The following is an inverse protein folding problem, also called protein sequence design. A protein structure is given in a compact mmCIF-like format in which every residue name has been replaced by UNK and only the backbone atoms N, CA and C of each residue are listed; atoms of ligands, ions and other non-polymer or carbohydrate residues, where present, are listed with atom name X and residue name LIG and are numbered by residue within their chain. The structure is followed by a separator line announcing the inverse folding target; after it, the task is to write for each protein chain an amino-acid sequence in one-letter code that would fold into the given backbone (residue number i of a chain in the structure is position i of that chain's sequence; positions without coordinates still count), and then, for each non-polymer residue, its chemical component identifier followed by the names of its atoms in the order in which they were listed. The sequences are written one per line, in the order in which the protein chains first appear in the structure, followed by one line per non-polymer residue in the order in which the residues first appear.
data_IF_686858659212
#
_entry.id   IF_686858659212
#
_cell.length_a   1.000
_cell.length_b   1.000
_cell.length_c   1.000
_cell.angle_alpha   90.00
_cell.angle_beta   90.00
_cell.angle_gamma   90.00
#
_symmetry.space_group_name_H-M   'P 1'
#
loop_
_entity.id
_entity.type
_entity.pdbx_description
1 polymer ?
#
# COMPACT_ATOMS: atom_id res chain seq x y z
N UNK A 1 3.90 -5.31 -5.93
CA UNK A 1 2.70 -6.23 -7.21
C UNK A 1 0.97 -5.78 -6.96
N UNK A 2 0.92 -6.03 -8.37
CA UNK A 2 -0.41 -5.61 -8.99
C UNK A 2 -0.64 -6.29 -8.98
N UNK A 3 -2.47 -6.76 -8.94
CA UNK A 3 -3.46 -7.50 -9.21
C UNK A 3 -4.84 -7.23 -10.07
N UNK A 4 -5.33 -7.93 -10.64
CA UNK A 4 -6.25 -7.72 -11.33
C UNK A 4 -6.88 -9.15 -11.49
N UNK A 5 -8.34 -9.41 -12.36
CA UNK A 5 -9.18 -10.24 -12.72
C UNK A 5 -8.88 -10.48 -14.16
N UNK A 6 -8.14 -9.90 -14.76
CA UNK A 6 -7.90 -10.00 -15.87
C UNK A 6 -6.35 -11.16 -16.54
N UNK A 7 -6.63 -11.79 -17.63
CA UNK A 7 -5.90 -12.77 -17.64
C UNK A 7 -4.63 -12.64 -17.60
N UNK A 8 -3.24 -13.16 -17.46
CA UNK A 8 -2.01 -13.06 -18.13
C UNK A 8 -1.78 -12.74 -19.60
N UNK A 9 -2.38 -13.01 -20.39
CA UNK A 9 -2.09 -12.69 -21.52
C UNK A 9 -2.72 -11.57 -21.83
N UNK A 10 -4.37 -10.78 -21.29
CA UNK A 10 -4.10 -9.38 -21.34
C UNK A 10 -3.20 -8.82 -20.49
N UNK A 11 -2.44 -9.23 -19.33
CA UNK A 11 -1.45 -7.91 -18.77
C UNK A 11 -0.38 -8.23 -19.77
N UNK A 12 0.35 -9.30 -20.47
CA UNK A 12 1.74 -9.23 -21.45
C UNK A 12 1.24 -7.91 -22.58
N UNK A 13 -0.24 -8.42 -23.38
CA UNK A 13 -0.71 -7.51 -24.11
C UNK A 13 -0.55 -6.15 -23.83
N UNK A 14 -1.00 -5.57 -22.75
CA UNK A 14 -0.90 -4.31 -22.28
C UNK A 14 0.28 -3.95 -21.86
N UNK A 15 1.20 -4.94 -21.04
CA UNK A 15 2.68 -4.30 -20.98
C UNK A 15 3.25 -4.31 -22.56
N UNK A 16 3.11 -4.88 -23.81
CA UNK A 16 3.35 -4.62 -24.96
C UNK A 16 3.36 -3.26 -25.46
N UNK A 17 1.76 -2.95 -25.62
CA UNK A 17 0.88 -1.64 -25.75
C UNK A 17 2.04 -0.74 -25.20
N UNK A 18 2.57 0.71 -26.19
CA UNK A 18 3.33 1.37 -25.86
C UNK A 18 1.93 2.65 -24.72
N UNK A 19 3.08 2.94 -24.18
CA UNK A 19 2.51 4.57 -23.26
C UNK A 19 1.53 5.27 -23.46
N UNK A 20 1.92 6.00 -25.10
CA UNK A 20 1.61 6.74 -25.74
C UNK A 20 -0.02 6.44 -26.10
N UNK A 21 -0.53 4.98 -26.46
CA UNK A 21 -1.44 4.49 -26.42
C UNK A 21 -2.65 4.17 -25.54
N UNK A 22 -1.90 4.59 -24.10
CA UNK A 22 -2.60 4.30 -22.98
C UNK A 22 -2.00 2.79 -22.50
N UNK A 23 -0.78 2.19 -23.16
CA UNK A 23 -0.08 0.56 -22.66
C UNK A 23 0.47 0.60 -21.21
N UNK A 24 0.99 -0.31 -20.80
CA UNK A 24 1.67 -0.15 -19.45
C UNK A 24 3.43 0.25 -19.73
N UNK A 25 3.88 -0.24 -20.98
CA UNK A 25 4.83 -0.25 -21.46
C UNK A 25 5.80 -1.31 -20.40
N UNK A 26 7.68 -0.82 -20.25
CA UNK A 26 8.01 -2.09 -19.35
C UNK A 26 8.01 -1.46 -17.64
N UNK A 27 8.01 -2.44 -17.26
CA UNK A 27 6.92 -2.47 -16.00
C UNK A 27 8.02 -3.10 -15.04
N UNK A 28 8.86 -2.57 -14.22
CA UNK A 28 9.55 -3.63 -13.06
C UNK A 28 9.12 -4.13 -11.72
N UNK A 29 7.55 -4.18 -11.84
CA UNK A 29 6.34 -4.89 -10.95
C UNK A 29 6.13 -5.81 -11.53
N UNK A 30 5.82 -7.34 -10.65
CA UNK A 30 4.77 -8.30 -10.83
C UNK A 30 3.66 -7.65 -11.13
N UNK A 31 2.56 -8.24 -12.57
CA UNK A 31 1.17 -8.31 -12.35
C UNK A 31 1.02 -9.63 -12.32
N UNK A 32 0.00 -9.63 -11.25
CA UNK A 32 -0.86 -11.31 -11.20
C UNK A 32 -2.29 -11.41 -11.72
N UNK A 33 -2.43 -12.09 -11.98
CA UNK A 33 -3.42 -12.35 -12.98
C UNK A 33 -4.88 -13.03 -11.66
N UNK A 34 -5.99 -12.46 -11.37
CA UNK A 34 -6.67 -13.44 -10.64
C UNK A 34 -8.45 -13.68 -11.33
N UNK A 35 -7.88 -14.67 -12.18
CA UNK A 35 -8.76 -15.38 -13.00
C UNK A 35 -9.82 -15.84 -12.22
N UNK A 36 -10.00 -16.54 -11.21
CA UNK A 36 -10.69 -16.92 -10.12
C UNK A 36 -11.81 -15.79 -9.59
N UNK A 37 -11.07 -14.81 -9.04
CA UNK A 37 -11.51 -13.88 -8.81
C UNK A 37 -11.37 -14.50 -6.96
N UNK A 38 -10.84 -15.26 -6.80
CA UNK A 38 -10.65 -15.85 -5.76
C UNK A 38 -9.58 -14.77 -4.48
N UNK A 39 -8.43 -14.40 -5.31
CA UNK A 39 -7.98 -13.42 -4.54
C UNK A 39 -8.40 -12.47 -4.11
N UNK A 40 -9.16 -11.56 -5.19
CA UNK A 40 -9.68 -10.42 -4.88
C UNK A 40 -11.21 -10.36 -3.75
N UNK A 41 -11.77 -11.88 -3.90
CA UNK A 41 -12.88 -12.06 -2.79
C UNK A 41 -11.81 -12.27 -1.56
N UNK A 42 -10.66 -13.12 -1.02
CA UNK A 42 -10.41 -13.44 0.18
C UNK A 42 -9.94 -12.29 0.56
N UNK A 43 -9.53 -11.11 -0.18
CA UNK A 43 -8.94 -9.81 0.28
C UNK A 43 -9.92 -8.48 0.22
N UNK A 44 -11.49 -9.26 -0.03
CA UNK A 44 -12.72 -8.28 0.43
C UNK A 44 -13.20 -7.26 -0.61
N UNK A 45 -12.27 -7.09 -1.24
CA UNK A 45 -12.00 -6.10 -2.82
C UNK A 45 -12.87 -6.73 -3.57
N UNK A 46 -13.49 -7.67 -4.20
CA UNK A 46 -14.44 -8.10 -5.08
C UNK A 46 -15.68 -7.36 -4.76
N UNK A 47 -16.28 -6.77 -6.00
CA UNK A 47 -17.29 -6.31 -6.71
C UNK A 47 -18.39 -7.59 -7.88
N UNK A 48 -18.88 -8.21 -6.62
CA UNK A 48 -19.62 -9.64 -7.14
C UNK A 48 -20.48 -9.38 -8.37
N UNK A 49 -21.06 -8.36 -8.77
CA UNK A 49 -21.75 -7.63 -9.75
C UNK A 49 -20.92 -7.61 -10.80
N UNK A 50 -20.38 -6.18 -11.00
CA UNK A 50 -19.34 -6.20 -11.81
C UNK A 50 -18.37 -7.00 -12.37
N UNK A 51 -17.88 -7.99 -11.48
CA UNK A 51 -16.84 -8.53 -11.17
C UNK A 51 -15.57 -8.26 -11.34
N UNK A 52 -15.14 -7.06 -10.61
CA UNK A 52 -13.94 -6.20 -10.85
C UNK A 52 -13.90 -6.19 -9.52
N UNK A 53 -12.37 -5.60 -9.22
CA UNK A 53 -11.71 -5.47 -7.91
C UNK A 53 -11.85 -3.96 -7.32
N UNK A 54 -12.21 -3.30 -6.45
CA UNK A 54 -12.24 -2.15 -5.92
C UNK A 54 -10.73 -1.38 -5.99
N UNK A 55 -10.16 -0.35 -5.66
CA UNK A 55 -8.62 -0.04 -5.59
C UNK A 55 -8.12 -0.08 -3.85
N UNK A 56 -7.84 -1.49 -3.79
CA UNK A 56 -6.77 -1.83 -2.48
C UNK A 56 -5.85 -1.89 -2.47
N UNK A 57 -5.43 -1.34 -1.46
CA UNK A 57 -3.93 -1.54 -1.25
C UNK A 57 -3.53 -2.30 -0.06
N UNK A 58 -2.64 -3.31 0.22
CA UNK A 58 -2.40 -4.01 1.23
C UNK A 58 -0.81 -3.46 1.49
N UNK A 59 -0.09 -3.53 2.83
CA UNK A 59 0.86 -3.58 2.84
C UNK A 59 1.27 -4.56 4.15
N UNK A 60 1.95 -5.58 3.76
CA UNK A 60 2.36 -6.64 4.35
C UNK A 60 3.61 -6.87 4.76
N UNK A 61 3.72 -7.23 6.13
CA UNK A 61 4.87 -7.43 6.61
C UNK A 61 5.97 -8.50 6.27
N UNK A 62 7.41 -8.85 6.27
CA UNK A 62 7.84 -10.17 5.78
C UNK A 62 7.29 -11.24 6.84
N UNK A 63 6.64 -10.93 8.22
CA UNK A 63 5.66 -12.22 9.13
C UNK A 63 4.22 -12.44 8.63
N UNK A 64 4.09 -11.66 7.23
CA UNK A 64 2.42 -12.18 6.49
C UNK A 64 1.78 -11.82 7.26
N UNK A 65 1.91 -10.36 8.35
CA UNK A 65 0.82 -9.64 9.05
C UNK A 65 0.41 -7.83 8.13
N UNK A 66 -0.62 -8.06 7.73
CA UNK A 66 -1.22 -7.47 6.97
C UNK A 66 -1.08 -6.19 8.07
N UNK A 67 -0.13 -4.83 7.65
CA UNK A 67 -0.17 -3.56 8.65
C UNK A 67 -1.01 -2.28 8.14
N UNK A 68 -1.61 -2.18 7.11
CA UNK A 68 -2.18 -1.39 6.85
C UNK A 68 -3.15 -2.01 5.70
N UNK A 69 -4.15 -1.24 5.47
CA UNK A 69 -5.04 -1.66 4.00
C UNK A 69 -5.55 -0.23 3.65
N UNK A 70 -6.00 0.27 2.25
CA UNK A 70 -6.70 1.12 2.00
C UNK A 70 -7.34 0.43 0.55
N UNK A 71 -9.02 0.81 0.38
CA UNK A 71 -10.28 0.85 -0.33
C UNK A 71 -10.22 2.03 -0.89
N UNK A 72 -9.72 2.21 -2.29
CA UNK A 72 -10.78 3.57 -2.73
C UNK A 72 -11.76 3.27 -3.98
N UNK A 73 -12.66 3.92 -4.16
CA UNK A 73 -14.37 3.80 -4.94
C UNK A 73 -12.86 4.19 -6.00
N UNK A 74 -13.68 3.37 -7.47
CA UNK A 74 -13.32 3.37 -8.66
C UNK A 74 -13.01 4.78 -9.46
N UNK A 75 -13.42 5.97 -9.51
CA UNK A 75 -13.14 7.56 -9.89
C UNK A 75 -12.02 7.92 -9.29
N UNK A 76 -11.62 7.40 -8.18
CA UNK A 76 -10.37 7.95 -7.46
C UNK A 76 -8.89 6.97 -7.39
N UNK A 77 -7.92 7.78 -7.87
CA UNK A 77 -6.35 7.40 -7.55
C UNK A 77 -6.29 6.99 -6.05
N UNK A 78 -4.98 6.61 -6.17
CA UNK A 78 -4.84 6.22 -4.44
C UNK A 78 -2.95 7.01 -4.24
N UNK A 79 -2.85 7.34 -3.86
CA UNK A 79 -1.59 8.10 -3.29
C UNK A 79 0.20 7.03 -3.05
N UNK A 80 0.81 7.23 -3.95
CA UNK A 80 1.92 6.21 -4.10
C UNK A 80 2.95 6.89 -3.12
N UNK A 81 3.09 8.15 -2.51
CA UNK A 81 3.63 8.91 -1.87
C UNK A 81 3.17 8.25 -0.44
N UNK A 82 1.95 8.00 -0.12
CA UNK A 82 1.70 8.12 0.81
C UNK A 82 2.06 6.38 1.32
N UNK A 83 1.76 5.14 0.14
CA UNK A 83 2.46 4.07 0.53
C UNK A 83 3.33 3.92 1.28
N UNK A 84 4.70 4.83 0.01
CA UNK A 84 5.71 4.56 0.49
C UNK A 84 6.61 5.27 1.76
N UNK A 85 5.13 6.16 2.46
CA UNK A 85 5.59 6.73 3.45
C UNK A 85 5.18 5.55 4.57
N UNK A 86 4.38 5.03 4.46
CA UNK A 86 3.84 3.74 5.64
C UNK A 86 4.36 2.66 5.45
N UNK A 87 5.33 2.46 4.37
CA UNK A 87 6.39 1.28 4.11
C UNK A 87 7.78 1.68 5.30
N UNK A 88 7.99 2.87 4.98
CA UNK A 88 8.74 3.94 5.67
C UNK A 88 8.64 3.22 7.37
N UNK A 89 7.19 4.13 7.88
CA UNK A 89 7.23 4.35 9.12
C UNK A 89 6.72 2.97 9.94
N UNK A 90 6.52 1.94 9.23
CA UNK A 90 6.27 0.64 9.78
C UNK A 90 7.79 -0.10 9.50
N UNK A 91 8.25 0.18 8.89
CA UNK A 91 10.09 -0.27 8.69
C UNK A 91 10.74 -0.16 10.16
N UNK A 92 10.46 1.68 10.04
CA UNK A 92 11.04 2.71 11.42
C UNK A 92 10.78 1.80 12.81
N UNK A 93 9.46 1.76 12.53
CA UNK A 93 8.99 1.04 14.68
C UNK A 93 9.89 -0.15 14.36
N UNK A 94 9.76 -0.91 13.39
CA UNK A 94 10.36 -2.71 13.58
C UNK A 94 11.34 -2.46 13.92
N UNK A 95 12.57 -1.13 13.66
CA UNK A 95 13.96 -1.00 13.81
C UNK A 95 14.28 -0.45 15.00
N UNK A 96 13.05 0.33 15.13
CA UNK A 96 13.92 1.04 16.67
C UNK A 96 13.37 1.02 17.96
N UNK A 97 11.50 0.63 17.91
CA UNK A 97 10.84 0.31 18.56
C UNK A 97 10.40 1.36 19.76
N UNK A 98 10.09 2.43 18.66
CA UNK A 98 9.59 3.85 18.79
C UNK A 98 8.33 4.04 17.80
N UNK A 99 6.97 4.38 18.45
CA UNK A 99 6.17 4.77 17.03
C UNK A 99 5.96 5.99 16.61
N UNK A 100 6.01 6.17 15.45
CA UNK A 100 5.94 7.32 14.18
C UNK A 100 4.47 8.08 15.02
N UNK A 101 4.04 9.49 14.79
CA UNK A 101 3.16 10.54 14.97
C UNK A 101 2.71 10.49 13.63
N UNK A 102 1.48 11.25 13.99
CA UNK A 102 0.85 11.60 12.10
C UNK A 102 1.90 12.66 11.46
N UNK A 103 1.50 12.35 10.59
CA UNK A 103 2.52 12.99 9.42
C UNK A 103 4.14 13.14 9.44
N UNK A 104 4.29 11.42 10.23
CA UNK A 104 5.65 11.61 10.40
C UNK A 104 6.62 11.09 8.98
N UNK A 105 7.70 11.87 9.14
CA UNK A 105 9.13 11.57 8.25
C UNK A 105 10.35 11.00 8.54
N UNK A 106 10.90 10.49 7.80
CA UNK A 106 12.28 9.90 8.24
C UNK A 106 13.42 10.91 9.15
N UNK A 107 12.74 12.16 9.07
CA UNK A 107 13.57 13.02 9.82
C UNK A 107 12.65 13.75 10.88
N UNK A 108 11.89 13.45 11.19
CA UNK A 108 10.76 13.70 12.78
C UNK A 108 10.96 12.95 13.74
N UNK A 109 10.84 14.01 14.67
CA UNK A 109 11.34 12.60 16.07
C UNK A 109 10.06 12.00 16.16
N UNK A 110 10.18 10.61 16.73
CA UNK A 110 9.11 9.54 16.93
C UNK A 110 9.35 9.60 18.44
N UNK A 111 7.94 8.72 18.75
CA UNK A 111 7.31 8.38 20.38
C UNK A 111 8.22 7.43 20.91
N UNK A 112 8.77 7.70 21.98
CA UNK A 112 9.27 6.41 22.92
C UNK A 112 7.79 5.60 23.95
N UNK A 113 7.32 4.76 23.45
CA UNK A 113 6.07 3.91 23.80
C UNK A 113 6.29 3.57 25.52
N UNK A 114 6.21 4.85 26.15
CA UNK A 114 6.15 4.76 27.46
C UNK A 114 5.81 5.73 28.19
N UNK A 115 4.63 5.89 29.07
CA UNK A 115 4.22 7.27 29.91
C UNK A 115 5.02 8.13 29.94
N UNK A 116 6.28 7.97 30.81
CA UNK A 116 7.25 8.70 30.98
C UNK A 116 8.27 8.92 29.91
N UNK A 117 8.66 8.53 29.00
CA UNK A 117 9.60 8.68 27.93
C UNK A 117 8.71 9.48 26.78
N UNK A 118 7.14 9.56 26.73
CA UNK A 118 6.34 9.92 25.82
C UNK A 118 6.64 11.36 25.85
N UNK A 119 6.48 11.73 26.92
CA UNK A 119 6.27 13.48 27.54
C UNK A 119 7.95 14.43 26.75
N UNK A 120 9.12 13.60 26.78
CA UNK A 120 10.20 14.00 25.43
C UNK A 120 9.89 14.26 24.66
N UNK A 121 8.89 14.05 23.94
CA UNK A 121 8.52 13.86 21.89
C UNK A 121 7.19 15.24 22.75
N UNK A 122 6.63 15.12 23.21
CA UNK A 122 5.64 16.56 23.43
C UNK A 122 6.53 18.25 24.28
N UNK A 123 6.93 17.46 24.67
CA UNK A 123 7.85 18.55 25.37
C UNK A 123 8.92 19.24 23.93
N UNK A 124 9.27 18.54 23.20
CA UNK A 124 9.73 19.14 22.24
C UNK A 124 9.00 19.81 20.80
N UNK A 125 7.61 18.90 20.73
CA UNK A 125 6.45 19.48 19.65
C UNK A 125 5.89 20.81 19.83
N UNK A 126 5.91 21.01 21.12
CA UNK A 126 5.39 21.97 21.54
C UNK A 126 5.45 23.05 22.41
N UNK A 127 6.57 23.20 21.90
CA UNK A 127 7.39 24.66 22.28
C UNK A 127 7.54 25.36 20.76
#
# INVERSE_FOLDING_TARGET
MAVSVDSHYSHLAWIKTPRKNGGLGHMNITLLSDLTKQISRDYGVLLEGPGLALRGIFIIDPNRVIKHLSVNDLPVGRSMEETLHLVKAFQFVESHGEVCAANWTPDCPAIKPSPAASKEHSEKVNQ
#
